data_IF_520248658552
#
_entry.id   IF_520248658552
#
_cell.length_a   1.000
_cell.length_b   1.000
_cell.length_c   1.000
_cell.angle_alpha   90.00
_cell.angle_beta   90.00
_cell.angle_gamma   90.00
#
_symmetry.space_group_name_H-M   'P 1'
#
loop_
_entity.id
_entity.type
_entity.pdbx_description
1 polymer ?
#
# COMPACT_ATOMS: atom_id res chain seq x y z
N UNK A 1 -6.20 -23.48 4.19
CA UNK A 1 -4.69 -22.50 3.28
C UNK A 1 -4.33 -22.24 4.58
N UNK A 2 -2.75 -22.51 4.33
CA UNK A 2 -2.04 -22.16 5.95
C UNK A 2 -1.28 -21.07 4.57
N UNK A 3 -1.24 -20.18 4.68
CA UNK A 3 -0.32 -18.77 4.29
C UNK A 3 0.97 -18.67 5.06
N UNK A 4 2.27 -18.93 4.81
CA UNK A 4 3.48 -18.27 5.07
C UNK A 4 4.12 -17.35 4.81
N UNK A 5 5.07 -16.55 5.43
CA UNK A 5 5.95 -15.33 4.57
C UNK A 5 6.55 -15.84 3.97
N UNK A 6 7.36 -17.26 4.25
CA UNK A 6 8.47 -17.87 3.56
C UNK A 6 8.44 -19.37 3.21
N UNK A 7 9.32 -19.85 2.56
CA UNK A 7 9.18 -21.55 2.63
C UNK A 7 9.87 -22.22 4.15
N UNK A 8 10.78 -21.05 4.75
CA UNK A 8 11.19 -21.86 6.01
C UNK A 8 10.20 -21.78 7.15
N UNK A 9 9.51 -20.61 7.08
CA UNK A 9 8.40 -20.51 8.29
C UNK A 9 7.13 -21.95 7.87
N UNK A 10 6.57 -22.15 6.51
CA UNK A 10 6.17 -23.35 5.94
C UNK A 10 6.92 -24.49 6.44
N UNK A 11 8.12 -24.62 6.47
CA UNK A 11 8.70 -25.98 7.35
C UNK A 11 8.85 -26.19 8.97
N UNK A 12 9.41 -25.27 9.08
CA UNK A 12 8.33 -25.02 10.70
C UNK A 12 7.17 -25.37 10.96
N UNK A 13 6.21 -24.73 10.40
CA UNK A 13 5.05 -25.35 10.88
C UNK A 13 4.54 -26.84 10.14
N UNK A 14 4.84 -27.42 9.16
CA UNK A 14 4.90 -28.73 9.13
C UNK A 14 6.14 -29.30 9.97
N UNK A 15 6.75 -28.74 10.96
CA UNK A 15 7.22 -29.48 11.40
C UNK A 15 7.01 -29.71 12.86
N UNK A 16 6.28 -28.68 13.19
CA UNK A 16 5.65 -28.36 14.40
C UNK A 16 4.37 -29.68 14.95
N UNK A 17 3.98 -29.97 14.00
CA UNK A 17 3.31 -31.29 14.11
C UNK A 17 1.75 -30.83 14.42
N UNK A 18 1.30 -29.65 14.25
CA UNK A 18 0.03 -28.69 14.72
C UNK A 18 -0.91 -28.81 13.38
N UNK A 19 -0.78 -29.72 12.48
CA UNK A 19 -0.98 -30.08 11.08
C UNK A 19 -1.84 -31.42 10.95
N UNK A 20 -3.07 -31.42 11.75
CA UNK A 20 -3.61 -33.30 11.51
C UNK A 20 -3.55 -33.55 10.00
N UNK A 21 -3.41 -35.14 9.75
CA UNK A 21 -3.42 -35.44 8.42
C UNK A 21 -4.90 -35.80 7.99
N UNK A 22 -5.79 -34.67 7.67
CA UNK A 22 -7.06 -35.11 7.52
C UNK A 22 -7.13 -34.40 6.76
N UNK A 23 -6.77 -34.44 5.54
CA UNK A 23 -6.92 -33.55 4.02
C UNK A 23 -5.69 -32.64 3.34
N UNK A 24 -6.13 -32.53 2.26
CA UNK A 24 -4.49 -32.16 1.31
C UNK A 24 -4.45 -30.84 1.73
N UNK A 25 -4.01 -30.68 2.16
CA UNK A 25 -3.28 -28.85 2.90
C UNK A 25 -2.67 -28.30 1.73
N UNK A 26 -3.27 -27.56 0.74
CA UNK A 26 -2.35 -26.64 -0.35
C UNK A 26 -1.71 -25.55 0.54
N UNK A 27 -0.69 -25.67 0.28
CA UNK A 27 0.29 -24.17 1.34
C UNK A 27 0.77 -23.67 -0.20
N UNK A 28 0.31 -22.38 0.13
CA UNK A 28 0.65 -21.35 -1.02
C UNK A 28 1.59 -20.46 -0.67
N UNK A 29 2.42 -20.01 -1.26
CA UNK A 29 3.75 -18.85 -0.85
C UNK A 29 2.81 -17.46 -1.08
N UNK A 30 2.71 -16.76 0.07
CA UNK A 30 2.10 -15.72 0.11
C UNK A 30 2.66 -14.73 -1.67
N UNK A 31 1.76 -14.55 -2.23
CA UNK A 31 2.53 -13.88 -3.77
C UNK A 31 2.35 -12.63 -2.88
N UNK A 32 3.50 -11.91 -2.87
CA UNK A 32 4.07 -10.60 -2.37
C UNK A 32 3.32 -9.59 -4.12
N UNK A 33 3.47 -8.50 -3.77
CA UNK A 33 2.92 -7.61 -4.92
C UNK A 33 4.13 -6.74 -5.60
N UNK A 34 4.21 -6.86 -6.80
CA UNK A 34 5.65 -5.73 -7.21
C UNK A 34 5.71 -4.43 -6.84
N UNK A 35 6.82 -3.83 -6.69
CA UNK A 35 7.32 -2.83 -6.22
C UNK A 35 6.24 -1.42 -7.35
N UNK A 36 6.27 -0.15 -6.11
CA UNK A 36 5.66 0.43 -6.84
C UNK A 36 6.51 2.07 -6.86
N UNK A 37 6.69 2.66 -8.00
CA UNK A 37 7.59 3.70 -7.46
C UNK A 37 6.53 4.97 -8.30
N UNK A 38 7.08 6.06 -7.94
CA UNK A 38 6.42 7.75 -8.12
C UNK A 38 7.28 8.41 -9.14
N UNK A 39 6.90 8.72 -10.25
CA UNK A 39 7.15 9.73 -10.96
C UNK A 39 6.67 11.45 -10.29
N UNK A 40 7.28 12.07 -10.51
CA UNK A 40 6.60 13.32 -10.35
C UNK A 40 6.84 14.60 -11.35
N UNK A 41 6.10 15.30 -11.48
CA UNK A 41 5.82 16.52 -12.46
C UNK A 41 5.80 16.54 -14.00
N UNK A 42 4.98 15.02 -13.93
CA UNK A 42 5.34 15.00 -15.56
C UNK A 42 3.69 15.75 -15.89
N UNK A 43 4.18 16.41 -17.27
CA UNK A 43 3.26 16.98 -18.18
C UNK A 43 1.47 16.32 -17.99
N UNK A 44 0.41 16.84 -17.76
CA UNK A 44 -0.64 15.76 -17.94
C UNK A 44 -1.73 16.14 -19.32
N UNK A 45 -0.62 15.95 -20.19
CA UNK A 45 -0.92 15.91 -21.58
C UNK A 45 -0.26 14.56 -21.72
N UNK A 46 0.54 14.36 -21.25
CA UNK A 46 1.86 12.54 -21.22
C UNK A 46 0.84 11.59 -21.16
N UNK A 47 0.50 10.47 -22.16
CA UNK A 47 -0.20 9.50 -21.86
C UNK A 47 0.91 7.81 -21.69
N UNK A 48 0.26 7.26 -21.05
CA UNK A 48 0.60 6.05 -20.48
C UNK A 48 1.86 5.42 -21.33
N UNK A 49 1.99 5.25 -22.84
CA UNK A 49 2.97 4.69 -23.77
C UNK A 49 4.07 5.77 -23.96
N UNK A 50 3.80 7.37 -23.66
CA UNK A 50 5.27 8.31 -23.75
C UNK A 50 6.00 8.08 -22.58
N UNK A 51 5.32 7.88 -21.75
CA UNK A 51 5.84 7.33 -20.04
C UNK A 51 6.59 5.84 -20.28
N UNK A 52 6.31 4.97 -20.37
CA UNK A 52 7.07 3.67 -21.30
C UNK A 52 8.59 3.57 -22.21
N UNK A 53 8.19 4.90 -23.01
CA UNK A 53 8.96 5.54 -23.61
C UNK A 53 10.34 5.77 -23.01
N UNK A 54 9.80 7.01 -22.42
CA UNK A 54 10.52 7.79 -21.53
C UNK A 54 11.68 7.02 -20.69
N UNK A 55 10.93 5.75 -19.71
CA UNK A 55 11.89 5.26 -18.93
C UNK A 55 12.71 3.98 -19.79
N UNK A 56 12.09 4.05 -20.77
CA UNK A 56 12.96 2.99 -21.76
C UNK A 56 14.33 3.06 -22.16
N UNK A 57 13.79 4.83 -22.43
CA UNK A 57 15.66 5.29 -22.65
C UNK A 57 16.66 5.04 -21.56
N UNK A 58 16.22 4.87 -20.12
CA UNK A 58 17.32 4.41 -19.20
C UNK A 58 18.09 2.99 -19.06
N UNK A 59 18.13 2.04 -20.14
CA UNK A 59 18.41 0.82 -20.18
C UNK A 59 17.95 0.06 -19.75
N UNK A 60 16.44 -0.19 -19.35
CA UNK A 60 15.60 -1.31 -19.17
C UNK A 60 15.61 -2.36 -20.86
N UNK A 61 16.11 -3.62 -20.71
CA UNK A 61 15.40 -4.18 -21.42
C UNK A 61 14.04 -5.03 -21.11
N UNK A 62 13.03 -5.09 -22.69
CA UNK A 62 12.09 -5.38 -22.27
C UNK A 62 10.78 -4.05 -21.61
N UNK A 63 10.15 -3.30 -22.13
CA UNK A 63 9.74 -2.29 -21.79
C UNK A 63 8.45 -2.27 -20.88
N UNK A 64 7.51 -3.36 -21.58
CA UNK A 64 6.03 -3.27 -20.39
C UNK A 64 5.55 -4.46 -19.78
N UNK A 65 7.05 -5.17 -19.54
CA UNK A 65 6.66 -6.39 -19.17
C UNK A 65 7.43 -6.19 -17.54
N UNK A 66 8.86 -5.07 -17.50
CA UNK A 66 9.02 -4.37 -16.47
C UNK A 66 8.71 -3.03 -15.76
N UNK A 67 7.77 -2.58 -16.26
CA UNK A 67 7.55 -1.03 -15.78
C UNK A 67 5.77 -1.07 -16.82
N UNK A 68 4.80 -1.04 -15.76
CA UNK A 68 3.50 -0.74 -16.06
C UNK A 68 2.62 0.40 -15.02
N UNK A 69 2.35 1.75 -15.39
CA UNK A 69 1.48 2.59 -15.09
C UNK A 69 0.57 2.29 -14.84
N UNK A 70 0.36 2.41 -13.60
CA UNK A 70 -0.92 1.62 -12.88
C UNK A 70 -2.35 3.23 -12.67
N UNK A 71 -1.67 4.21 -11.71
CA UNK A 71 -2.46 5.60 -11.86
C UNK A 71 -1.69 6.54 -11.58
N UNK A 72 -2.59 7.95 -12.09
CA UNK A 72 -2.52 9.27 -11.46
C UNK A 72 -2.46 9.57 -10.18
N UNK A 73 -1.36 9.76 -9.79
CA UNK A 73 -1.55 10.92 -8.39
C UNK A 73 -1.33 12.52 -8.51
N UNK A 74 -3.03 13.21 -8.52
CA UNK A 74 -3.10 14.31 -8.63
C UNK A 74 -2.57 14.89 -7.66
N UNK A 75 -1.73 16.22 -8.24
CA UNK A 75 -1.59 17.19 -7.32
C UNK A 75 -2.80 17.92 -7.13
N UNK A 76 -2.68 18.92 -6.02
CA UNK A 76 -4.21 19.56 -6.09
C UNK A 76 -4.50 20.17 -6.95
N UNK A 77 -3.36 21.10 -7.09
CA UNK A 77 -3.37 22.29 -8.22
C UNK A 77 -2.10 22.62 -9.20
N UNK A 78 -2.18 21.64 -10.21
CA UNK A 78 -1.35 21.38 -11.00
C UNK A 78 -1.74 21.35 -12.31
N UNK A 79 -1.02 21.71 -13.95
CA UNK A 79 -0.99 21.59 -14.96
C UNK A 79 -0.19 19.71 -15.26
N UNK A 80 0.66 19.75 -14.07
CA UNK A 80 1.38 18.73 -13.91
C UNK A 80 0.75 17.54 -13.17
N UNK A 81 1.10 15.83 -13.20
CA UNK A 81 0.46 14.74 -12.58
C UNK A 81 1.98 14.31 -12.18
N UNK A 82 1.41 13.62 -11.28
CA UNK A 82 2.47 12.38 -10.56
C UNK A 82 2.10 10.49 -11.39
N UNK A 83 3.05 10.25 -11.44
CA UNK A 83 2.50 8.73 -11.92
C UNK A 83 2.86 7.82 -10.97
N UNK A 84 2.35 6.72 -10.76
CA UNK A 84 2.35 5.58 -9.88
C UNK A 84 2.60 4.19 -10.54
N UNK A 85 3.85 4.06 -10.90
CA UNK A 85 4.37 2.99 -11.87
C UNK A 85 4.61 1.95 -10.94
N UNK A 86 4.13 0.30 -11.43
CA UNK A 86 4.72 -1.14 -10.88
C UNK A 86 5.88 -1.38 -11.95
N UNK A 87 6.90 -1.62 -11.14
CA UNK A 87 8.31 -2.38 -11.52
C UNK A 87 8.23 -3.57 -10.97
N UNK A 88 9.27 -4.50 -12.28
CA UNK A 88 10.12 -5.68 -11.49
C UNK A 88 11.23 -5.21 -10.70
N UNK A 89 12.21 -6.19 -9.69
CA UNK A 89 12.93 -5.61 -9.00
C UNK A 89 13.92 -5.52 -9.79
N UNK A 90 14.49 -5.61 -11.31
CA UNK A 90 15.59 -5.11 -12.05
C UNK A 90 15.26 -3.83 -12.49
N UNK A 91 13.89 -3.33 -12.85
CA UNK A 91 13.93 -1.91 -13.05
C UNK A 91 14.01 -0.81 -11.91
N UNK A 92 13.40 -1.31 -10.85
CA UNK A 92 13.60 -0.95 -9.78
C UNK A 92 15.09 -0.67 -9.44
N UNK A 93 15.77 -1.45 -9.57
CA UNK A 93 17.09 -1.31 -8.60
C UNK A 93 18.04 -0.17 -9.90
N UNK A 94 17.44 -0.62 -10.81
CA UNK A 94 17.94 0.70 -12.20
C UNK A 94 17.23 2.20 -12.00
N UNK A 95 15.98 2.07 -11.40
CA UNK A 95 15.82 3.83 -11.47
C UNK A 95 15.50 4.28 -10.35
N UNK A 96 15.99 3.53 -8.96
CA UNK A 96 15.71 4.15 -7.95
C UNK A 96 16.76 5.17 -7.40
N UNK A 97 17.39 5.35 -8.32
CA UNK A 97 18.72 6.60 -8.00
C UNK A 97 17.60 7.72 -8.88
N UNK A 98 16.85 7.41 -9.36
CA UNK A 98 15.97 8.80 -10.16
C UNK A 98 14.56 8.67 -9.21
N UNK A 99 13.43 7.74 -8.96
CA UNK A 99 12.86 7.37 -8.50
C UNK A 99 12.56 6.92 -7.07
N UNK A 100 11.64 7.67 -6.47
CA UNK A 100 11.02 6.90 -5.01
C UNK A 100 10.18 5.74 -4.91
N UNK A 101 10.22 5.17 -4.46
CA UNK A 101 9.27 3.96 -3.89
C UNK A 101 7.80 4.86 -3.09
N UNK A 102 7.09 4.56 -3.49
CA UNK A 102 5.72 4.71 -3.34
C UNK A 102 4.89 4.23 -2.09
N UNK A 103 5.00 4.20 -1.05
CA UNK A 103 5.15 3.93 0.33
C UNK A 103 3.61 4.00 0.75
N UNK A 104 2.84 4.44 0.03
CA UNK A 104 1.80 5.37 0.64
C UNK A 104 0.24 4.19 1.23
N UNK A 105 -0.11 4.05 2.53
CA UNK A 105 -1.24 3.77 3.06
C UNK A 105 -2.57 4.55 2.67
N UNK A 106 -3.30 4.04 2.44
CA UNK A 106 -4.38 4.71 2.49
C UNK A 106 -5.69 4.34 3.66
N UNK A 107 -6.45 5.05 3.57
CA UNK A 107 -7.34 5.37 5.10
C UNK A 107 -8.60 5.42 4.22
N UNK A 108 -9.39 4.25 5.46
CA UNK A 108 -10.63 4.23 4.46
C UNK A 108 -11.81 5.32 5.22
N UNK A 109 -12.25 5.84 4.51
CA UNK A 109 -13.12 7.20 4.62
C UNK A 109 -14.31 6.52 5.30
N UNK A 110 -14.82 5.63 5.26
CA UNK A 110 -15.89 5.05 6.21
C UNK A 110 -15.54 4.19 7.69
N UNK A 111 -14.81 3.39 7.68
CA UNK A 111 -14.53 3.01 9.28
C UNK A 111 -13.25 3.25 9.53
N UNK A 112 -12.04 4.09 9.25
CA UNK A 112 -11.12 5.26 9.63
C UNK A 112 -9.85 4.04 9.96
N UNK A 113 -9.82 2.77 9.09
CA UNK A 113 -8.95 1.85 9.24
C UNK A 113 -8.26 1.97 8.23
N UNK A 114 -6.90 1.68 8.36
CA UNK A 114 -5.65 1.25 7.44
C UNK A 114 -5.94 0.44 6.26
N UNK A 115 -5.53 0.23 5.29
CA UNK A 115 -5.03 -0.62 4.15
C UNK A 115 -6.56 -0.87 2.48
N UNK A 116 -7.41 -0.23 3.55
CA UNK A 116 -8.68 -0.42 2.08
C UNK A 116 -9.30 1.41 1.87
N UNK A 117 -9.75 1.05 0.84
CA UNK A 117 -10.79 1.94 0.74
C UNK A 117 -12.27 1.70 0.81
N UNK A 118 -13.11 3.02 0.85
CA UNK A 118 -14.73 2.74 1.22
C UNK A 118 -15.29 2.02 0.63
N UNK A 119 -15.12 1.97 -0.94
CA UNK A 119 -15.79 0.66 -1.75
C UNK A 119 -15.67 -1.10 -1.45
N UNK A 120 -14.61 -0.74 -0.72
CA UNK A 120 -14.14 -2.16 -0.32
C UNK A 120 -14.49 -2.55 0.95
N UNK A 121 -14.72 -1.60 2.25
CA UNK A 121 -15.09 -1.92 3.57
C UNK A 121 -16.06 -2.32 3.76
N UNK A 122 -16.08 -3.61 4.72
CA UNK A 122 -17.30 -3.86 5.75
C UNK A 122 -17.29 -3.79 7.05
N UNK A 123 -16.44 -2.55 7.24
CA UNK A 123 -16.81 -2.14 8.68
C UNK A 123 -17.92 -1.09 8.96
N UNK A 124 -18.40 -0.77 9.95
CA UNK A 124 -19.70 0.62 9.97
C UNK A 124 -18.70 1.88 10.43
N UNK A 125 -19.36 2.58 10.10
CA UNK A 125 -19.03 4.16 9.53
C UNK A 125 -18.72 4.48 10.90
N UNK A 126 -17.67 5.36 10.84
CA UNK A 126 -16.88 5.97 12.03
C UNK A 126 -17.06 7.71 11.51
N UNK A 127 -16.86 8.32 12.72
CA UNK A 127 -16.61 9.65 12.89
C UNK A 127 -15.00 9.74 12.26
N UNK A 128 -14.76 10.82 11.31
CA UNK A 128 -13.68 11.07 10.78
C UNK A 128 -12.66 12.42 12.44
N UNK A 129 -12.98 12.54 13.60
CA UNK A 129 -12.91 13.44 13.96
C UNK A 129 -12.60 12.58 15.06
N UNK A 130 -13.68 12.44 15.90
CA UNK A 130 -13.23 11.29 16.95
C UNK A 130 -12.81 9.42 16.84
N UNK A 131 -13.80 9.15 15.48
CA UNK A 131 -13.73 7.64 15.44
C UNK A 131 -14.90 7.12 16.15
N UNK A 132 -16.21 7.75 16.78
CA UNK A 132 -16.97 7.24 17.38
C UNK A 132 -18.29 6.70 16.08
N UNK A 133 -19.53 5.99 16.42
CA UNK A 133 -20.58 5.51 15.58
C UNK A 133 -21.56 6.89 15.71
N UNK A 134 -22.31 6.62 14.97
CA UNK A 134 -24.05 7.10 15.01
C UNK A 134 -24.07 8.85 14.80
N UNK A 135 -22.77 9.46 14.44
CA UNK A 135 -22.73 10.23 13.70
C UNK A 135 -21.36 10.88 12.89
N UNK A 136 -21.55 11.85 11.63
CA UNK A 136 -21.26 12.68 11.16
C UNK A 136 -20.02 13.54 11.42
N UNK A 137 -18.71 13.75 10.65
CA UNK A 137 -17.93 15.21 11.36
C UNK A 137 -18.65 16.10 11.87
N UNK A 138 -19.43 16.58 10.97
CA UNK A 138 -20.32 17.92 11.40
C UNK A 138 -20.52 17.91 12.76
N UNK A 139 -21.57 16.63 12.73
CA UNK A 139 -22.38 16.67 14.18
C UNK A 139 -21.54 16.51 15.28
N UNK A 140 -20.37 16.23 15.05
CA UNK A 140 -19.43 15.71 16.03
C UNK A 140 -18.85 16.68 17.40
N UNK A 141 -19.48 16.60 18.51
CA UNK A 141 -19.24 17.32 19.29
C UNK A 141 -17.79 16.92 20.55
N UNK A 142 -17.38 15.54 20.25
CA UNK A 142 -16.23 15.47 21.23
C UNK A 142 -15.27 15.67 20.55
N UNK A 143 -14.05 15.92 21.29
CA UNK A 143 -12.86 16.38 20.99
C UNK A 143 -12.20 15.84 19.96
N UNK A 144 -11.16 16.51 18.67
CA UNK A 144 -10.57 15.46 17.45
C UNK A 144 -9.19 14.82 18.89
N UNK A 145 -9.98 13.23 18.07
CA UNK A 145 -8.91 12.39 18.32
C UNK A 145 -8.11 11.76 17.38
N UNK A 146 -7.17 10.57 17.27
CA UNK A 146 -7.06 9.59 16.08
C UNK A 146 -8.03 8.65 16.12
N UNK A 147 -8.71 8.95 15.00
CA UNK A 147 -10.12 8.17 14.94
C UNK A 147 -9.99 6.73 14.53
N UNK A 148 -8.30 6.26 14.30
CA UNK A 148 -8.18 5.08 14.11
C UNK A 148 -7.53 4.52 15.45
N UNK A 149 -6.38 5.14 16.07
CA UNK A 149 -6.24 4.80 17.43
C UNK A 149 -6.96 5.18 18.92
N UNK A 150 -7.66 6.08 18.58
CA UNK A 150 -8.59 6.33 19.88
C UNK A 150 -8.25 7.33 20.54
N UNK A 151 -8.75 8.29 21.52
CA UNK A 151 -8.84 9.40 22.36
C UNK A 151 -7.28 9.45 23.31
N UNK A 152 -6.90 7.88 23.61
CA UNK A 152 -5.69 7.78 23.96
C UNK A 152 -4.22 7.87 23.74
N UNK A 153 -4.67 8.03 22.39
CA UNK A 153 -3.49 8.20 21.33
C UNK A 153 -2.71 9.57 21.52
N UNK A 154 -1.88 9.83 21.86
CA UNK A 154 -0.96 11.16 20.87
C UNK A 154 -1.03 11.97 20.04
N UNK A 155 -1.09 10.56 19.10
CA UNK A 155 -0.97 10.75 17.03
C UNK A 155 -1.66 11.43 16.23
N UNK A 156 -2.78 12.58 17.18
CA UNK A 156 -3.79 13.07 16.63
C UNK A 156 -2.91 14.28 15.30
N UNK A 157 -3.25 14.39 14.13
CA UNK A 157 -2.78 14.86 12.54
C UNK A 157 -1.37 14.43 12.45
N UNK A 158 -0.77 13.36 13.07
CA UNK A 158 0.65 13.62 13.11
C UNK A 158 0.76 11.58 12.40
N UNK A 159 0.60 11.46 11.14
CA UNK A 159 0.71 10.14 10.34
C UNK A 159 1.57 9.30 10.73
N UNK A 160 2.84 10.32 11.02
CA UNK A 160 4.28 9.74 11.22
C UNK A 160 4.30 9.24 12.85
N UNK A 161 3.86 9.77 13.24
CA UNK A 161 3.80 9.68 14.89
C UNK A 161 2.54 8.21 15.71
N UNK A 162 1.96 8.01 14.02
CA UNK A 162 0.50 6.85 14.51
C UNK A 162 1.14 5.42 14.31
N UNK A 163 1.23 4.58 15.42
CA UNK A 163 1.17 3.87 15.63
C UNK A 163 0.51 2.35 14.57
N UNK A 164 -0.90 2.80 14.05
CA UNK A 164 -1.64 2.15 13.35
C UNK A 164 -1.03 2.31 12.23
N UNK A 165 -1.19 3.75 11.84
CA UNK A 165 -0.30 3.78 10.44
C UNK A 165 1.05 3.39 10.06
N UNK A 166 2.14 3.16 11.15
CA UNK A 166 3.05 2.42 11.26
C UNK A 166 3.15 1.18 10.69
N UNK A 167 2.29 0.38 11.43
CA UNK A 167 2.05 -1.43 11.11
C UNK A 167 1.54 -1.53 9.96
N UNK A 168 0.21 -0.71 9.97
CA UNK A 168 -0.40 -1.06 8.00
C UNK A 168 1.04 -0.41 7.26
N UNK A 169 2.08 0.33 7.07
CA UNK A 169 3.11 0.51 6.95
C UNK A 169 3.96 -0.89 6.63
N UNK A 170 4.33 -0.69 7.82
CA UNK A 170 5.49 -2.01 7.72
C UNK A 170 4.99 -3.56 6.89
N UNK A 171 3.29 -3.88 7.29
CA UNK A 171 2.66 -4.80 6.26
C UNK A 171 2.55 -4.71 4.76
N UNK A 172 2.22 -3.25 4.64
CA UNK A 172 3.34 -2.89 3.12
C UNK A 172 4.42 -3.29 2.87
N UNK A 173 5.15 -3.26 3.49
CA UNK A 173 6.65 -2.88 2.87
C UNK A 173 6.76 -4.85 2.91
N UNK A 174 6.72 -5.83 4.10
CA UNK A 174 6.30 -6.94 3.75
C UNK A 174 5.68 -7.63 2.92
N UNK A 175 4.73 -7.11 2.89
CA UNK A 175 3.60 -7.71 1.24
C UNK A 175 3.96 -7.44 0.00
N UNK A 176 5.51 -6.31 0.10
CA UNK A 176 5.72 -6.20 -1.75
C UNK A 176 7.01 -6.67 -1.76
N UNK A 177 7.15 -7.37 -2.55
CA UNK A 177 8.42 -8.28 -3.32
C UNK A 177 9.61 -6.41 -3.47
N UNK A 178 10.56 -7.33 -2.55
CA UNK A 178 11.65 -6.29 -2.74
C UNK A 178 12.96 -6.98 -3.13
N UNK A 179 12.88 -8.29 -3.58
CA UNK A 179 13.97 -9.00 -3.67
C UNK A 179 14.95 -9.67 -2.94
N UNK A 180 14.33 -9.45 -1.31
CA UNK A 180 15.24 -9.63 0.11
C UNK A 180 14.91 -10.96 0.26
#
# INVERSE_FOLDING_TARGET
MIEAATANDLLKLLRSGKIKKSGSVELALKNKRKPRLIIYDVESTKERQALVEAVGQNGIKNKESEFNPVFRARPKNATTTHWVVETSLEARKVLLYRLKDYLVVTRCMKCMKYGHIAKHCKGDERCNKCGGSGHGKEECKETETCATCGPKSECIGKQVACEAYQQALRRLIEGTDYGD
#
